data_IF_718778810620
#
_entry.id   IF_718778810620
#
_cell.length_a   1.000
_cell.length_b   1.000
_cell.length_c   1.000
_cell.angle_alpha   90.00
_cell.angle_beta   90.00
_cell.angle_gamma   90.00
#
_symmetry.space_group_name_H-M   'P 1'
#
loop_
_entity.id
_entity.type
_entity.pdbx_description
1 polymer ?
#
# COMPACT_ATOMS: atom_id res chain seq x y z
N UNK A 1 22.10 21.69 -16.17
CA UNK A 1 21.18 20.74 -17.22
C UNK A 1 19.73 20.89 -16.71
N UNK A 2 18.61 20.86 -17.34
CA UNK A 2 17.48 20.82 -17.27
C UNK A 2 17.07 19.35 -16.80
N UNK A 3 15.96 19.49 -15.73
CA UNK A 3 15.31 18.00 -15.44
C UNK A 3 14.68 17.16 -16.60
N UNK A 4 14.78 16.08 -16.30
CA UNK A 4 13.97 14.71 -16.91
C UNK A 4 12.68 14.73 -16.13
N UNK A 5 11.59 14.43 -17.64
CA UNK A 5 10.32 14.68 -16.76
C UNK A 5 9.52 13.14 -16.97
N UNK A 6 9.14 12.58 -16.50
CA UNK A 6 8.78 11.04 -17.21
C UNK A 6 7.37 10.96 -17.23
N UNK A 7 6.47 10.86 -17.99
CA UNK A 7 4.86 10.58 -18.41
C UNK A 7 5.06 9.07 -18.50
N UNK A 8 3.92 8.56 -18.84
CA UNK A 8 2.93 7.15 -19.15
C UNK A 8 3.79 6.53 -20.07
N UNK A 9 4.52 7.04 -21.14
CA UNK A 9 5.06 6.08 -21.91
C UNK A 9 6.50 5.50 -21.83
N UNK A 10 6.88 6.34 -20.64
CA UNK A 10 8.13 6.17 -20.37
C UNK A 10 7.90 5.13 -19.04
N UNK A 11 6.49 4.90 -18.36
CA UNK A 11 6.53 3.76 -17.37
C UNK A 11 6.09 2.34 -18.29
N UNK A 12 6.33 1.25 -17.29
CA UNK A 12 5.73 -0.14 -17.61
C UNK A 12 5.04 -0.68 -16.28
N UNK A 13 3.69 -0.70 -16.51
CA UNK A 13 3.30 -1.12 -15.49
C UNK A 13 2.65 -2.76 -15.44
N UNK A 14 3.72 -3.54 -16.57
CA UNK A 14 3.37 -4.81 -16.31
C UNK A 14 4.06 -5.83 -15.59
N UNK A 15 5.73 -4.64 -15.49
CA UNK A 15 6.48 -5.37 -14.08
C UNK A 15 5.72 -5.25 -12.67
N UNK A 16 4.53 -4.93 -12.26
CA UNK A 16 3.90 -4.51 -11.44
C UNK A 16 2.27 -6.11 -11.29
N UNK A 17 2.08 -5.87 -12.49
CA UNK A 17 0.72 -7.25 -12.93
C UNK A 17 1.12 -8.34 -11.77
N UNK A 18 1.77 -9.14 -11.41
CA UNK A 18 2.17 -10.30 -11.01
C UNK A 18 2.64 -10.04 -9.44
N UNK A 19 2.88 -9.20 -9.02
CA UNK A 19 3.36 -8.67 -7.70
C UNK A 19 1.63 -7.83 -7.04
N UNK A 20 2.46 -7.96 -5.84
CA UNK A 20 1.02 -8.40 -4.99
C UNK A 20 1.61 -6.88 -4.01
N UNK A 21 1.20 -5.93 -4.25
CA UNK A 21 1.45 -4.87 -3.46
C UNK A 21 0.89 -4.40 -2.44
N UNK A 22 1.60 -4.73 -0.88
CA UNK A 22 0.92 -4.20 0.43
C UNK A 22 1.08 -2.54 0.40
N UNK A 23 -0.33 -2.16 1.16
CA UNK A 23 -0.50 -0.97 1.43
C UNK A 23 -0.90 -0.80 2.94
N UNK A 24 0.32 0.02 3.76
CA UNK A 24 0.19 -0.43 5.22
C UNK A 24 -0.20 1.24 5.43
N UNK A 25 -1.32 1.05 6.13
CA UNK A 25 -2.16 2.38 6.29
C UNK A 25 -3.42 2.71 5.65
N UNK A 26 -4.17 3.19 6.02
CA UNK A 26 -5.07 3.65 5.12
C UNK A 26 -5.51 5.17 5.28
N UNK A 27 -4.83 5.83 5.55
CA UNK A 27 -4.92 7.08 5.47
C UNK A 27 -5.08 7.92 4.03
N UNK A 28 -4.95 9.32 3.95
CA UNK A 28 -5.55 10.06 3.02
C UNK A 28 -4.17 9.55 1.74
N UNK A 29 -2.99 9.10 1.78
CA UNK A 29 -2.28 8.62 1.07
C UNK A 29 -3.14 7.06 0.54
N UNK A 30 -2.61 6.38 1.96
CA UNK A 30 -3.02 5.28 1.97
C UNK A 30 -4.28 4.65 0.94
N UNK A 31 -5.32 5.48 1.02
CA UNK A 31 -7.03 5.21 0.64
C UNK A 31 -6.58 5.23 -1.14
N UNK A 32 -6.11 6.83 -1.34
CA UNK A 32 -5.73 6.95 -2.44
C UNK A 32 -5.14 6.18 -3.44
N UNK A 33 -3.78 5.56 -3.13
CA UNK A 33 -3.07 5.24 -3.97
C UNK A 33 -3.83 3.81 -4.03
N UNK A 34 -4.00 2.87 -2.78
CA UNK A 34 -4.86 1.49 -3.08
C UNK A 34 -5.84 1.82 -4.32
N UNK A 35 -6.32 2.11 -4.14
CA UNK A 35 -7.57 2.42 -4.61
C UNK A 35 -7.45 2.57 -6.41
N UNK A 36 -6.11 3.78 -6.96
CA UNK A 36 -5.63 4.07 -7.68
C UNK A 36 -4.60 2.69 -8.51
N UNK A 37 -4.13 2.07 -7.58
CA UNK A 37 -3.45 0.60 -8.04
C UNK A 37 -4.33 -0.02 -8.29
N UNK A 38 -5.45 -0.27 -7.55
CA UNK A 38 -6.24 -1.69 -8.18
C UNK A 38 -7.21 -1.58 -9.43
N UNK A 39 -7.54 0.22 -9.29
CA UNK A 39 -8.22 0.11 -10.66
C UNK A 39 -7.05 0.57 -11.89
N UNK A 40 -6.23 0.45 -11.54
CA UNK A 40 -4.98 0.03 -12.73
C UNK A 40 -4.58 -1.23 -12.87
N UNK A 41 -5.37 -2.14 -12.04
CA UNK A 41 -5.65 -3.29 -12.17
C UNK A 41 -4.46 -4.27 -11.74
N UNK A 42 -4.13 -3.56 -10.50
CA UNK A 42 -3.21 -4.31 -9.85
C UNK A 42 -3.10 -5.29 -8.44
N UNK A 43 -2.71 -5.95 -8.28
CA UNK A 43 -3.39 -6.73 -7.06
C UNK A 43 -2.73 -5.71 -5.87
N UNK A 44 -3.57 -5.44 -5.40
CA UNK A 44 -3.36 -4.75 -3.68
C UNK A 44 -4.40 -5.31 -2.40
N UNK A 45 -3.25 -5.36 -1.53
CA UNK A 45 -3.58 -5.32 -0.10
C UNK A 45 -3.58 -4.17 0.87
N UNK A 46 -4.43 -4.31 1.93
CA UNK A 46 -4.37 -3.44 2.79
C UNK A 46 -3.76 -3.65 3.67
N UNK A 47 -2.82 -3.56 4.69
CA UNK A 47 -2.41 -3.53 6.37
C UNK A 47 -3.33 -2.40 7.26
N UNK A 48 -3.89 -2.83 7.63
CA UNK A 48 -4.85 -1.83 8.63
C UNK A 48 -5.65 -2.48 9.82
N UNK A 49 -5.01 -1.92 11.30
CA UNK A 49 -5.71 -2.45 12.28
C UNK A 49 -7.07 -2.49 12.37
N UNK A 50 -7.87 -3.90 12.92
CA UNK A 50 -9.52 -3.38 13.16
C UNK A 50 -9.90 -2.46 14.12
N UNK A 51 -10.63 -2.02 14.03
CA UNK A 51 -11.43 -1.11 15.12
C UNK A 51 -11.26 0.61 15.10
N UNK A 52 -10.58 0.62 13.77
CA UNK A 52 -10.18 2.22 13.33
C UNK A 52 -11.36 2.51 12.33
N UNK A 53 -11.48 4.42 12.21
CA UNK A 53 -12.59 4.57 11.38
C UNK A 53 -12.02 4.60 9.85
N UNK A 54 -10.48 4.02 9.40
CA UNK A 54 -9.70 4.00 7.95
C UNK A 54 -10.07 2.37 7.76
N UNK A 55 -9.89 1.36 9.08
CA UNK A 55 -10.36 -0.33 8.66
C UNK A 55 -11.75 -0.05 7.85
N UNK A 56 -12.59 0.62 8.40
CA UNK A 56 -14.19 0.35 8.00
C UNK A 56 -14.21 1.28 6.67
N UNK A 57 -13.23 2.02 6.27
CA UNK A 57 -13.31 3.13 5.23
C UNK A 57 -12.65 1.99 4.53
N UNK A 58 -11.94 0.95 4.54
CA UNK A 58 -11.27 0.38 3.28
C UNK A 58 -12.38 -0.61 3.37
N UNK A 59 -12.66 -1.09 4.35
CA UNK A 59 -13.99 -2.50 3.99
C UNK A 59 -14.79 -1.94 3.23
N UNK A 60 -15.22 -0.52 3.46
CA UNK A 60 -16.69 0.04 3.06
C UNK A 60 -16.27 0.28 1.32
N UNK A 61 -15.03 0.40 0.55
CA UNK A 61 -14.08 0.52 -0.54
C UNK A 61 -13.82 -1.05 -1.17
N UNK A 62 -14.09 -2.01 -0.62
CA UNK A 62 -14.31 -3.30 -0.96
C UNK A 62 -12.94 -4.03 -0.79
N UNK A 63 -12.12 -3.30 -0.07
CA UNK A 63 -10.82 -4.15 0.54
C UNK A 63 -11.40 -5.26 1.58
N UNK A 64 -10.47 -6.19 1.61
CA UNK A 64 -10.62 -6.95 3.04
C UNK A 64 -8.82 -6.46 3.77
N UNK A 65 -8.89 -5.56 5.04
CA UNK A 65 -7.90 -5.17 5.38
C UNK A 65 -7.07 -6.23 6.26
N UNK A 66 -5.54 -6.56 6.43
CA UNK A 66 -4.94 -7.53 7.14
C UNK A 66 -4.45 -6.69 8.13
N UNK A 67 -3.63 -7.51 9.36
CA UNK A 67 -2.48 -7.21 10.05
C UNK A 67 -1.55 -6.96 9.10
N UNK A 68 -0.45 -5.39 9.70
CA UNK A 68 0.61 -5.01 8.87
C UNK A 68 1.86 -6.21 8.40
N UNK A 69 1.54 -7.06 9.82
CA UNK A 69 2.62 -8.26 9.69
C UNK A 69 2.11 -9.40 8.22
N UNK A 70 0.61 -9.61 8.46
CA UNK A 70 0.17 -10.19 7.53
C UNK A 70 0.31 -9.75 6.20
N UNK A 71 0.19 -8.49 6.15
CA UNK A 71 0.48 -7.39 4.58
C UNK A 71 1.94 -7.55 4.33
N UNK A 72 2.92 -7.38 5.23
CA UNK A 72 4.10 -7.38 4.65
C UNK A 72 4.55 -8.84 4.33
N UNK A 73 4.08 -9.89 4.89
CA UNK A 73 4.23 -11.48 4.79
C UNK A 73 4.07 -11.65 2.65
N UNK A 74 3.00 -11.30 2.48
CA UNK A 74 1.88 -10.95 1.44
C UNK A 74 2.50 -10.72 0.18
N UNK A 75 3.09 -9.08 0.74
CA UNK A 75 3.68 -8.48 -0.45
C UNK A 75 4.62 -8.34 -1.07
N UNK A 76 5.08 -8.21 -2.31
CA UNK A 76 5.63 -8.47 -3.04
C UNK A 76 6.42 -7.36 -3.13
N UNK A 77 5.67 -6.04 -2.57
CA UNK A 77 5.99 -4.24 -2.73
C UNK A 77 5.69 -3.79 -1.44
N UNK A 78 6.03 -3.21 -0.98
CA UNK A 78 5.61 -2.62 0.90
C UNK A 78 5.76 -1.34 0.42
N UNK A 79 4.28 -0.42 0.77
CA UNK A 79 4.12 0.67 0.82
C UNK A 79 4.22 1.39 2.39
N UNK A 80 5.18 1.99 3.28
CA UNK A 80 4.74 2.42 4.22
C UNK A 80 4.12 3.43 4.19
N UNK A 81 2.83 3.72 4.03
CA UNK A 81 1.97 4.99 4.40
C UNK A 81 1.34 5.66 5.36
N UNK A 82 2.10 5.22 6.53
CA UNK A 82 1.68 5.73 8.18
C UNK A 82 2.84 6.67 8.49
N UNK A 83 2.15 7.65 9.74
CA UNK A 83 2.79 8.56 10.09
C UNK A 83 4.44 8.33 10.40
N UNK A 84 5.14 9.12 10.12
CA UNK A 84 6.20 8.95 10.25
C UNK A 84 7.12 8.79 11.34
N UNK A 85 6.33 9.27 12.62
CA UNK A 85 6.85 8.73 13.61
C UNK A 85 6.78 7.38 14.33
N UNK A 86 5.86 7.26 13.40
CA UNK A 86 5.51 5.51 13.87
C UNK A 86 6.35 4.22 13.02
N UNK A 87 6.48 4.86 11.85
CA UNK A 87 7.10 3.94 10.40
C UNK A 87 8.20 3.06 11.07
N UNK A 88 9.19 3.57 11.96
CA UNK A 88 10.12 2.76 12.39
C UNK A 88 9.96 1.65 13.50
N UNK A 89 9.17 1.77 14.22
CA UNK A 89 8.40 0.63 15.32
C UNK A 89 7.67 0.01 14.35
N UNK A 90 6.83 0.02 13.83
CA UNK A 90 5.81 -1.04 12.48
C UNK A 90 7.16 -1.44 11.27
N UNK A 91 8.00 -0.78 11.13
CA UNK A 91 9.02 -1.63 10.19
C UNK A 91 9.73 -2.95 11.10
N UNK A 92 10.06 -2.51 12.26
CA UNK A 92 10.61 -3.56 13.40
C UNK A 92 9.83 -5.02 13.82
N UNK A 93 8.68 -4.56 14.45
CA UNK A 93 7.73 -5.13 15.01
C UNK A 93 6.94 -5.92 13.85
N UNK A 94 6.78 -6.01 12.30
CA UNK A 94 5.73 -6.57 11.64
C UNK A 94 6.66 -6.23 10.01
N UNK A 95 7.50 -5.86 9.86
CA UNK A 95 7.72 -5.97 8.45
C UNK A 95 9.30 -6.36 8.03
N UNK A 96 10.16 -6.05 9.06
CA UNK A 96 11.66 -6.69 8.68
C UNK A 96 11.94 -7.87 8.64
N UNK A 97 11.05 -8.96 8.93
CA UNK A 97 11.74 -10.13 9.42
C UNK A 97 10.74 -11.23 8.55
#
# INVERSE_FOLDING_TARGET
>A
MAATIYYDKDANLDLLKDKTIAILGYGSQGHAQAQNLRDSGLNVIIGQRPGSPNYDLAVSHGFQPVSAAEAAKQGDLINILLPDEVQGDVYRDHIRD
#
